data_IF_546242293824
#
_entry.id   IF_546242293824
#
_cell.length_a   1.000
_cell.length_b   1.000
_cell.length_c   1.000
_cell.angle_alpha   90.00
_cell.angle_beta   90.00
_cell.angle_gamma   90.00
#
_symmetry.space_group_name_H-M   'P 1'
#
loop_
_entity.id
_entity.type
_entity.pdbx_description
1 polymer ?
#
# COMPACT_ATOMS: atom_id res chain seq x y z
N UNK A 1 14.41 21.92 -20.67
CA UNK A 1 15.96 21.53 -19.13
C UNK A 1 15.42 19.75 -19.10
N UNK A 2 16.66 19.24 -19.19
CA UNK A 2 16.90 17.95 -18.88
C UNK A 2 16.60 17.62 -17.42
N UNK A 3 15.52 16.85 -17.26
CA UNK A 3 15.29 16.31 -15.52
C UNK A 3 16.15 15.08 -15.34
N UNK A 4 16.97 14.76 -14.60
CA UNK A 4 17.58 13.80 -14.61
C UNK A 4 16.71 12.92 -13.54
N UNK A 5 17.61 11.57 -13.35
CA UNK A 5 16.43 10.61 -12.89
C UNK A 5 16.13 10.77 -11.66
N UNK A 6 17.61 11.32 -10.65
CA UNK A 6 17.02 11.42 -9.20
C UNK A 6 16.10 12.52 -8.88
N UNK A 7 15.72 13.61 -10.05
CA UNK A 7 14.99 15.10 -9.83
C UNK A 7 13.62 13.93 -9.88
N UNK A 8 13.21 13.22 -10.90
CA UNK A 8 12.10 12.54 -11.21
C UNK A 8 11.58 12.08 -10.08
N UNK A 9 12.45 10.93 -9.58
CA UNK A 9 12.28 10.04 -8.96
C UNK A 9 11.95 10.95 -6.89
N UNK A 10 12.87 11.99 -6.76
CA UNK A 10 12.01 13.12 -5.87
C UNK A 10 10.63 13.70 -5.76
N UNK A 11 10.87 13.98 -7.36
CA UNK A 11 8.99 14.55 -7.29
C UNK A 11 8.02 13.56 -7.51
N UNK A 12 8.33 12.65 -7.97
CA UNK A 12 7.60 11.09 -7.18
C UNK A 12 7.25 11.20 -6.26
N UNK A 13 8.11 10.99 -5.46
CA UNK A 13 8.32 10.31 -4.05
C UNK A 13 7.24 11.96 -3.06
N UNK A 14 7.70 12.76 -3.30
CA UNK A 14 6.96 14.41 -2.77
C UNK A 14 5.48 14.18 -3.78
N UNK A 15 5.18 13.64 -4.47
CA UNK A 15 4.05 13.92 -4.69
C UNK A 15 2.91 12.45 -4.13
N UNK A 16 3.87 11.54 -4.09
CA UNK A 16 2.73 9.80 -3.60
C UNK A 16 2.59 10.17 -2.47
N UNK A 17 3.13 11.44 -1.35
CA UNK A 17 3.14 11.94 -0.06
C UNK A 17 2.26 12.71 0.14
N UNK A 18 1.29 13.31 -0.92
CA UNK A 18 0.08 14.09 -1.11
C UNK A 18 -1.24 12.85 -0.37
N UNK A 19 -2.01 13.34 0.24
CA UNK A 19 -3.06 12.59 0.82
C UNK A 19 -3.98 12.11 -0.31
N UNK A 20 -4.27 12.64 -0.85
CA UNK A 20 -5.34 12.28 -2.21
C UNK A 20 -4.15 11.60 -3.39
N UNK A 21 -2.90 11.83 -3.82
CA UNK A 21 -1.62 10.69 -4.59
C UNK A 21 -1.74 9.55 -3.93
N UNK A 22 -1.28 9.87 -2.55
CA UNK A 22 -1.47 8.22 -1.68
C UNK A 22 -2.61 7.30 -1.65
N UNK A 23 -4.22 8.04 -1.79
CA UNK A 23 -5.15 7.44 -2.05
C UNK A 23 -5.19 7.07 -3.58
N UNK A 24 -5.34 7.74 -4.39
CA UNK A 24 -5.23 7.16 -5.67
C UNK A 24 -4.29 5.86 -5.73
N UNK A 25 -2.95 5.77 -5.33
CA UNK A 25 -2.14 4.79 -5.62
C UNK A 25 -2.60 3.70 -4.89
N UNK A 26 -3.25 4.25 -3.71
CA UNK A 26 -3.83 2.88 -3.05
C UNK A 26 -5.38 2.16 -3.57
N UNK A 27 -5.87 2.65 -4.46
CA UNK A 27 -6.88 2.70 -4.91
C UNK A 27 -6.91 2.00 -5.78
N UNK A 28 -5.37 2.67 -6.77
CA UNK A 28 -4.95 1.89 -7.97
C UNK A 28 -4.08 -0.10 -7.57
N UNK A 29 -3.50 0.35 -6.47
CA UNK A 29 -3.66 -1.27 -5.87
C UNK A 29 -4.39 -1.96 -5.81
N UNK A 30 -5.58 -1.30 -5.17
CA UNK A 30 -6.54 -2.45 -5.30
C UNK A 30 -7.62 -2.54 -5.99
N UNK A 31 -7.25 -2.05 -7.54
CA UNK A 31 -8.14 -2.12 -8.79
C UNK A 31 -6.68 -2.97 -9.39
N UNK A 32 -5.37 -3.59 -9.22
CA UNK A 32 -4.67 -4.02 -9.61
C UNK A 32 -4.72 -5.57 -8.86
N UNK A 33 -4.75 -5.56 -7.92
CA UNK A 33 -5.49 -7.26 -6.65
C UNK A 33 -7.02 -7.67 -7.77
N UNK A 34 -8.29 -7.00 -7.56
CA UNK A 34 -8.78 -7.07 -8.89
C UNK A 34 -8.73 -7.34 -9.95
N UNK A 35 -7.62 -6.64 -10.55
CA UNK A 35 -7.09 -7.33 -12.12
C UNK A 35 -6.51 -8.86 -12.02
N UNK A 36 -5.76 -8.82 -10.74
CA UNK A 36 -5.28 -10.20 -11.12
C UNK A 36 -6.71 -10.94 -10.75
N UNK A 37 -7.79 -11.16 -9.76
CA UNK A 37 -8.68 -11.63 -9.65
C UNK A 37 -9.49 -12.17 -10.69
N UNK A 38 -9.92 -11.49 -11.68
CA UNK A 38 -10.69 -11.35 -12.76
C UNK A 38 -10.05 -11.44 -14.36
N UNK A 39 -8.85 -11.44 -13.86
CA UNK A 39 -8.17 -11.50 -15.51
C UNK A 39 -8.30 -10.03 -16.36
N UNK A 40 -8.91 -8.92 -15.83
CA UNK A 40 -9.50 -8.19 -16.99
C UNK A 40 -8.61 -6.86 -17.59
N UNK A 41 -8.62 -6.94 -18.98
CA UNK A 41 -7.30 -5.83 -19.35
C UNK A 41 -7.83 -4.25 -19.22
N UNK A 42 -9.33 -4.72 -19.03
CA UNK A 42 -10.08 -2.93 -18.69
C UNK A 42 -9.54 -2.73 -17.64
N UNK A 43 -9.53 -3.22 -16.21
CA UNK A 43 -9.50 -2.94 -14.66
C UNK A 43 -7.95 -2.81 -14.92
N UNK A 44 -6.84 -3.25 -15.76
CA UNK A 44 -5.85 -3.43 -15.54
C UNK A 44 -5.62 -1.55 -16.02
N UNK A 45 -6.07 -1.87 -17.19
CA UNK A 45 -5.56 -0.29 -17.99
C UNK A 45 -6.00 0.98 -16.98
N UNK A 46 -7.62 0.74 -16.43
CA UNK A 46 -7.93 2.01 -15.00
C UNK A 46 -7.12 1.68 -14.25
N UNK A 47 -6.72 0.59 -13.61
CA UNK A 47 -5.68 0.49 -12.46
C UNK A 47 -4.24 1.15 -12.68
N UNK A 48 -3.84 1.32 -13.99
CA UNK A 48 -3.02 2.05 -14.50
C UNK A 48 -3.12 3.32 -14.48
N UNK A 49 -4.19 4.15 -15.27
CA UNK A 49 -4.57 5.62 -15.43
C UNK A 49 -4.53 5.75 -14.17
N UNK A 50 -4.98 5.34 -12.89
CA UNK A 50 -5.37 5.75 -11.91
C UNK A 50 -4.07 5.82 -10.84
N UNK A 51 -3.13 4.85 -11.10
CA UNK A 51 -1.37 4.84 -10.31
C UNK A 51 -1.56 6.25 -10.93
N UNK A 52 -1.33 6.38 -12.73
CA UNK A 52 -0.69 7.41 -13.37
C UNK A 52 -0.92 8.77 -12.70
N UNK A 53 -2.14 8.68 -12.58
CA UNK A 53 -2.77 10.04 -12.14
C UNK A 53 -2.47 10.25 -10.75
N UNK A 54 -2.01 9.98 -9.37
CA UNK A 54 -1.29 9.56 -8.29
C UNK A 54 0.36 10.24 -8.24
N UNK A 55 0.47 10.28 -9.76
CA UNK A 55 2.07 10.72 -9.87
C UNK A 55 1.52 12.25 -10.35
N UNK A 56 0.55 12.98 -10.67
CA UNK A 56 0.26 14.17 -11.46
C UNK A 56 0.21 15.11 -10.40
N UNK A 57 -0.30 16.22 -10.09
CA UNK A 57 -0.22 17.33 -8.99
C UNK A 57 -1.50 17.79 -9.39
N UNK A 58 -2.95 16.99 -9.35
CA UNK A 58 -4.43 17.63 -9.55
C UNK A 58 -4.79 18.85 -8.81
N UNK A 59 -5.13 19.73 -9.29
CA UNK A 59 -5.89 20.45 -8.72
C UNK A 59 -7.49 19.95 -8.00
N UNK A 60 -6.51 19.41 -6.95
CA UNK A 60 -7.94 19.04 -5.87
C UNK A 60 -8.03 20.04 -4.45
N UNK A 61 -9.05 20.11 -4.07
CA UNK A 61 -9.44 20.51 -3.02
C UNK A 61 -8.38 20.36 -1.53
N UNK A 62 -8.20 20.90 -0.48
CA UNK A 62 -7.37 20.47 0.82
C UNK A 62 -8.29 19.13 1.10
N UNK A 63 -7.98 18.16 1.38
CA UNK A 63 -8.34 17.24 2.12
C UNK A 63 -9.51 17.05 3.20
N UNK A 64 -10.31 16.73 3.08
CA UNK A 64 -11.23 16.82 4.06
C UNK A 64 -10.83 16.02 5.86
N UNK A 65 -11.28 17.04 6.66
CA UNK A 65 -11.17 16.09 7.76
C UNK A 65 -11.93 15.01 8.04
N UNK A 66 -11.32 14.03 8.18
CA UNK A 66 -12.77 12.17 7.77
C UNK A 66 -11.66 11.44 8.38
N UNK A 67 -12.22 10.33 8.65
CA UNK A 67 -11.26 9.46 8.93
C UNK A 67 -10.40 8.84 8.41
N UNK A 68 -10.41 9.10 6.74
CA UNK A 68 -9.66 8.08 5.30
C UNK A 68 -8.93 9.13 5.79
N UNK A 69 -8.41 10.27 5.42
CA UNK A 69 -7.73 11.39 5.19
C UNK A 69 -6.93 11.02 6.33
N UNK A 70 -7.15 11.48 8.09
CA UNK A 70 -6.45 10.89 9.23
C UNK A 70 -5.52 9.63 8.68
N UNK A 71 -6.53 8.36 8.14
CA UNK A 71 -5.48 7.33 7.92
C UNK A 71 -4.45 7.41 7.18
N UNK A 72 -4.55 7.98 5.80
CA UNK A 72 -3.93 8.32 4.94
C UNK A 72 -2.51 9.18 5.50
N UNK A 73 -3.08 10.11 5.65
CA UNK A 73 -1.60 11.02 6.61
C UNK A 73 -0.83 10.07 7.77
N UNK A 74 -1.71 9.49 8.61
CA UNK A 74 -0.65 8.29 9.20
C UNK A 74 0.17 7.55 8.65
N UNK A 75 -0.47 7.23 7.65
CA UNK A 75 0.06 6.19 6.57
C UNK A 75 1.69 6.68 5.86
N UNK A 76 0.78 7.97 5.20
CA UNK A 76 2.42 8.57 4.62
C UNK A 76 3.76 8.79 5.89
N UNK A 77 3.00 9.17 7.22
CA UNK A 77 3.79 9.45 8.06
C UNK A 77 4.66 8.29 8.52
N UNK A 78 3.81 7.20 8.37
CA UNK A 78 4.27 5.86 8.64
C UNK A 78 5.20 5.36 7.66
N UNK A 79 5.20 5.36 6.04
CA UNK A 79 5.99 5.15 5.32
C UNK A 79 7.59 6.71 5.08
N UNK A 80 7.39 7.17 5.71
CA UNK A 80 8.25 8.43 5.73
C UNK A 80 9.33 7.84 7.00
N UNK A 81 8.91 7.76 7.72
CA UNK A 81 9.28 6.91 9.09
C UNK A 81 10.41 5.69 8.94
N UNK A 82 9.27 4.94 8.33
CA UNK A 82 10.26 3.30 7.77
C UNK A 82 11.49 3.86 6.25
N UNK A 83 11.18 4.60 5.64
CA UNK A 83 12.10 4.85 5.10
C UNK A 83 13.40 5.68 5.53
N UNK A 84 13.18 6.54 6.39
CA UNK A 84 14.32 7.23 6.95
C UNK A 84 15.02 6.31 8.06
N UNK A 85 14.15 5.49 8.53
CA UNK A 85 14.51 4.02 9.24
C UNK A 85 16.08 3.30 8.92
N UNK A 86 17.62 3.40 9.54
CA UNK A 86 18.24 2.77 9.07
C UNK A 86 18.28 1.17 8.86
N UNK A 87 18.60 0.91 7.99
CA UNK A 87 18.65 -0.66 7.38
C UNK A 87 19.30 -1.73 8.24
N UNK A 88 18.78 -2.00 9.70
CA UNK A 88 18.97 -3.02 10.53
C UNK A 88 18.62 -4.70 10.01
N UNK A 89 18.76 -5.61 10.71
CA UNK A 89 18.48 -7.24 10.48
C UNK A 89 17.14 -6.91 10.82
N UNK A 90 15.98 -6.30 11.31
CA UNK A 90 15.15 -6.15 12.24
C UNK A 90 14.27 -6.21 10.82
N UNK A 91 14.57 -4.84 10.52
CA UNK A 91 13.78 -3.84 9.22
C UNK A 91 13.90 -4.79 7.82
N UNK A 92 15.21 -5.49 8.01
CA UNK A 92 14.98 -6.78 6.47
C UNK A 92 14.21 -7.65 6.53
N UNK A 93 14.44 -8.53 7.89
CA UNK A 93 13.50 -9.37 7.65
C UNK A 93 11.90 -9.11 7.95
N UNK A 94 11.54 -7.80 8.46
CA UNK A 94 10.18 -7.25 8.28
C UNK A 94 10.13 -7.51 6.56
N UNK A 95 10.82 -6.35 6.09
CA UNK A 95 10.66 -6.42 4.74
C UNK A 95 10.41 -7.37 3.77
N UNK A 96 11.49 -8.41 3.76
CA UNK A 96 11.34 -9.88 3.77
C UNK A 96 10.11 -10.41 3.80
N UNK A 97 9.68 -10.58 4.71
CA UNK A 97 8.82 -10.87 5.52
C UNK A 97 6.98 -10.41 4.37
N UNK A 98 6.93 -8.96 4.37
CA UNK A 98 6.05 -8.37 3.50
C UNK A 98 6.16 -8.55 2.51
N UNK A 99 7.20 -8.71 1.75
CA UNK A 99 7.52 -9.20 0.27
C UNK A 99 6.89 -10.86 0.10
N UNK A 100 7.69 -11.58 0.73
CA UNK A 100 7.10 -13.33 0.59
C UNK A 100 5.12 -12.84 0.71
N UNK A 101 4.56 -12.49 1.68
CA UNK A 101 3.31 -12.12 1.91
C UNK A 101 2.32 -11.68 0.67
N UNK A 102 3.37 -10.79 0.29
CA UNK A 102 2.81 -9.64 -1.16
C UNK A 102 2.67 -10.95 -2.40
N UNK A 103 3.95 -11.50 -2.82
CA UNK A 103 4.15 -12.62 -3.84
C UNK A 103 3.10 -13.64 -3.55
N UNK A 104 2.89 -14.48 -1.93
CA UNK A 104 1.95 -15.21 -2.12
C UNK A 104 0.61 -14.90 -2.25
N UNK A 105 0.12 -13.54 -2.19
CA UNK A 105 -0.81 -13.42 -2.39
C UNK A 105 -1.36 -12.50 -3.81
N UNK A 106 -0.05 -12.17 -4.58
CA UNK A 106 -0.15 -11.81 -5.97
C UNK A 106 -0.46 -13.23 -6.62
N UNK A 107 0.20 -14.36 -6.19
CA UNK A 107 0.08 -15.70 -7.30
C UNK A 107 -1.59 -16.21 -6.44
N UNK A 108 -1.76 -16.53 -5.19
CA UNK A 108 -3.00 -16.61 -5.00
C UNK A 108 -4.46 -15.84 -5.68
N UNK A 109 -4.08 -14.24 -5.90
CA UNK A 109 -5.03 -13.60 -6.37
C UNK A 109 -4.79 -13.82 -8.19
N UNK A 110 -3.68 -14.52 -8.67
CA UNK A 110 -4.14 -14.75 -10.20
C UNK A 110 -4.16 -16.48 -10.30
N UNK A 111 -3.88 -17.18 -9.31
CA UNK A 111 -4.74 -18.78 -9.22
C UNK A 111 -6.03 -18.82 -9.06
N UNK A 112 -6.24 -17.62 -8.40
CA UNK A 112 -7.90 -17.16 -8.27
C UNK A 112 -8.12 -18.68 -6.61
N UNK A 113 -6.80 -18.91 -5.99
CA UNK A 113 -6.99 -20.31 -5.17
C UNK A 113 -8.01 -19.34 -3.75
N UNK A 114 -9.09 -20.01 -3.17
CA UNK A 114 -9.55 -19.10 -1.91
C UNK A 114 -9.18 -19.51 -0.73
N UNK A 115 -8.64 -21.13 -1.02
CA UNK A 115 -7.94 -21.32 0.08
C UNK A 115 -6.72 -20.41 1.05
N UNK A 116 -6.05 -20.27 0.14
CA UNK A 116 -4.90 -19.00 0.35
C UNK A 116 -5.31 -18.15 0.74
N UNK A 117 -6.38 -17.20 -0.10
CA UNK A 117 -6.86 -16.21 0.45
C UNK A 117 -6.99 -15.90 1.48
N UNK A 118 -8.13 -16.60 2.03
CA UNK A 118 -8.87 -17.59 3.57
C UNK A 118 -7.70 -17.25 4.68
N UNK A 119 -6.98 -18.04 4.25
CA UNK A 119 -5.52 -18.16 5.04
C UNK A 119 -4.57 -16.97 5.36
N UNK A 120 -4.59 -15.96 4.38
CA UNK A 120 -4.31 -15.12 4.61
C UNK A 120 -5.12 -14.12 5.33
N UNK A 121 -6.12 -14.28 5.09
CA UNK A 121 -6.95 -12.98 5.37
C UNK A 121 -7.60 -13.24 6.87
N UNK A 122 -7.38 -14.63 7.25
CA UNK A 122 -7.68 -15.06 8.99
C UNK A 122 -5.89 -14.88 9.55
N UNK A 123 -4.89 -14.38 8.95
CA UNK A 123 -3.72 -14.48 9.40
C UNK A 123 -3.78 -12.79 9.99
N UNK A 124 -4.44 -12.22 8.99
CA UNK A 124 -4.33 -10.71 9.03
C UNK A 124 -5.28 -10.70 10.12
N UNK A 125 -6.34 -11.52 10.97
CA UNK A 125 -7.46 -11.38 11.39
C UNK A 125 -6.54 -11.71 13.00
N UNK A 126 -5.82 -12.49 12.84
CA UNK A 126 -5.04 -13.35 14.08
C UNK A 126 -3.70 -11.85 14.49
N UNK A 127 -3.55 -11.29 13.18
CA UNK A 127 -2.57 -9.89 13.90
C UNK A 127 -3.02 -8.90 14.37
N UNK A 128 -4.55 -8.89 14.10
CA UNK A 128 -5.49 -7.70 14.48
C UNK A 128 -5.51 -8.07 16.35
N UNK A 129 -5.99 -9.33 16.15
CA UNK A 129 -6.40 -9.90 17.71
C UNK A 129 -5.11 -10.17 18.72
N UNK A 130 -4.12 -10.51 18.04
CA UNK A 130 -2.82 -10.33 19.10
C UNK A 130 -2.58 -8.99 19.28
N UNK A 131 -2.80 -7.78 18.78
CA UNK A 131 -2.28 -6.59 18.93
C UNK A 131 -3.54 -5.63 19.92
N UNK A 132 -4.89 -6.27 19.42
CA UNK A 132 -6.26 -6.03 20.41
C UNK A 132 -5.72 -6.40 21.67
N UNK A 133 -5.57 -7.46 21.99
CA UNK A 133 -5.22 -8.51 23.37
C UNK A 133 -3.68 -7.61 23.95
N UNK A 134 -2.67 -7.59 23.26
CA UNK A 134 -1.75 -6.70 24.01
C UNK A 134 -2.07 -5.04 24.35
N UNK A 135 -3.16 -4.62 23.64
CA UNK A 135 -3.59 -3.40 24.21
C UNK A 135 -4.40 -3.35 24.81
N UNK A 136 -5.60 -4.54 25.45
CA UNK A 136 -5.94 -4.69 26.31
C UNK A 136 -5.17 -5.15 27.46
N UNK A 137 -4.23 -5.25 27.45
CA UNK A 137 -2.85 -6.11 28.90
C UNK A 137 -2.96 -7.29 28.42
N UNK A 138 -3.56 -8.54 27.92
CA UNK A 138 -3.22 -9.34 27.76
C UNK A 138 -1.76 -9.77 26.89
N UNK A 139 -0.58 -10.26 27.78
CA UNK A 139 0.23 -10.59 26.96
C UNK A 139 0.26 -11.83 26.36
N UNK A 140 0.42 -12.30 25.41
CA UNK A 140 0.03 -13.50 24.81
C UNK A 140 1.79 -14.68 24.92
#
# INVERSE_FOLDING_TARGET
MTATPSEIFDLAVKRHRLPWNWTLHTAALAGFALTLLAHSPLLFAASLIVAGAGFFEPDLPTPPDNRWFRLAARAVEWEKNWAAAPWNRHKVLRFAFVLLVALVAAWALWTRDPVVLALLAAFAYLVYVVRDNMAGGIDP
#
